data_IF_245629074130
#
_entry.id   IF_245629074130
#
_cell.length_a   1.000
_cell.length_b   1.000
_cell.length_c   1.000
_cell.angle_alpha   90.00
_cell.angle_beta   90.00
_cell.angle_gamma   90.00
#
_symmetry.space_group_name_H-M   'P 1'
#
loop_
_entity.id
_entity.type
_entity.pdbx_description
1 polymer ?
#
# COMPACT_ATOMS: atom_id res chain seq x y z
N UNK A 1 21.69 1.54 11.28
CA UNK A 1 21.54 2.87 11.84
C UNK A 1 20.83 3.52 10.08
N UNK A 2 20.09 3.90 10.24
CA UNK A 2 19.73 4.61 8.91
C UNK A 2 18.91 5.98 9.36
N UNK A 3 18.86 7.43 8.52
CA UNK A 3 18.24 8.31 8.87
C UNK A 3 16.71 8.52 8.46
N UNK A 4 16.58 8.00 7.68
CA UNK A 4 15.03 7.90 7.36
C UNK A 4 14.62 6.47 6.90
N UNK A 5 13.18 5.96 7.02
CA UNK A 5 12.21 4.88 6.23
C UNK A 5 11.37 5.41 5.87
N UNK A 6 10.55 4.37 4.95
CA UNK A 6 9.65 4.55 4.01
C UNK A 6 8.20 3.54 4.55
N UNK A 7 7.52 3.75 5.16
CA UNK A 7 5.78 3.07 5.20
C UNK A 7 5.02 4.19 5.36
N UNK A 8 3.35 3.17 5.37
CA UNK A 8 2.57 3.36 5.63
C UNK A 8 2.56 3.97 7.06
N UNK A 9 1.22 5.05 7.52
CA UNK A 9 0.90 5.56 9.09
C UNK A 9 0.38 4.50 9.67
N UNK A 10 0.00 3.66 9.33
CA UNK A 10 0.17 2.26 10.49
C UNK A 10 0.64 1.82 11.01
N UNK A 11 1.88 1.46 9.86
CA UNK A 11 3.48 1.06 10.04
C UNK A 11 4.44 1.78 11.35
N UNK A 12 4.32 3.11 10.42
CA UNK A 12 4.92 3.95 11.35
C UNK A 12 4.29 4.13 13.10
N UNK A 13 3.25 4.11 12.80
CA UNK A 13 2.65 4.18 14.35
C UNK A 13 2.81 3.30 15.23
N UNK A 14 2.35 2.29 14.49
CA UNK A 14 2.50 0.61 15.60
C UNK A 14 3.78 -0.08 15.49
N UNK A 15 4.86 0.42 15.39
CA UNK A 15 6.33 0.59 15.09
C UNK A 15 7.12 1.37 16.21
N UNK A 16 6.11 2.74 16.45
CA UNK A 16 6.48 3.48 17.43
C UNK A 16 7.93 4.61 16.70
N UNK A 17 8.08 4.17 15.58
CA UNK A 17 9.25 5.03 14.47
C UNK A 17 9.25 6.64 14.56
N UNK A 18 8.09 7.04 14.98
CA UNK A 18 7.81 8.14 15.17
C UNK A 18 8.08 8.82 16.57
N UNK A 19 8.49 8.04 17.56
CA UNK A 19 9.25 8.25 19.00
C UNK A 19 10.52 9.06 18.52
N UNK A 20 11.57 8.57 17.49
CA UNK A 20 12.78 8.70 16.86
C UNK A 20 12.78 9.52 15.77
N UNK A 21 12.04 9.48 14.60
CA UNK A 21 11.61 10.23 13.49
C UNK A 21 10.26 10.97 13.66
N UNK A 22 10.01 11.94 14.08
CA UNK A 22 8.65 12.77 14.09
C UNK A 22 8.28 13.34 12.60
N UNK A 23 9.47 13.28 11.75
CA UNK A 23 9.01 14.07 10.36
C UNK A 23 8.41 12.75 9.25
N UNK A 24 6.96 13.51 9.11
CA UNK A 24 6.33 12.32 7.94
C UNK A 24 6.29 13.29 6.67
N UNK A 25 6.79 12.78 5.55
CA UNK A 25 6.96 13.10 4.32
C UNK A 25 6.06 12.65 3.53
N UNK A 26 4.89 13.02 3.17
CA UNK A 26 3.83 12.58 2.26
C UNK A 26 3.70 12.36 1.02
N UNK A 27 4.93 11.37 0.21
CA UNK A 27 5.31 11.04 -1.04
C UNK A 27 3.90 10.61 -2.42
N UNK A 28 3.49 9.64 -1.13
CA UNK A 28 1.89 9.50 -1.96
C UNK A 28 2.62 8.18 -3.45
N UNK A 29 3.69 7.71 -3.38
CA UNK A 29 4.82 7.21 -4.25
C UNK A 29 4.20 5.83 -4.56
N UNK A 30 3.65 4.84 -3.87
CA UNK A 30 3.54 3.68 -4.05
C UNK A 30 1.81 3.48 -3.27
N UNK A 31 1.01 2.50 -4.34
CA UNK A 31 -0.06 1.82 -4.12
C UNK A 31 0.24 0.58 -3.81
N UNK A 32 -0.07 -0.59 -2.71
CA UNK A 32 0.28 -1.40 -2.39
C UNK A 32 -1.08 -2.12 -2.14
N UNK A 33 -1.46 -3.04 -3.28
CA UNK A 33 -3.21 -4.15 -3.46
C UNK A 33 -2.31 -4.90 -2.12
N UNK A 34 -3.50 -5.21 -1.57
CA UNK A 34 -3.36 -6.74 -0.68
C UNK A 34 -3.88 -7.87 -1.73
N UNK A 35 -3.45 -9.13 -2.17
CA UNK A 35 -3.80 -10.16 -3.31
C UNK A 35 -4.01 -11.53 -2.14
N UNK A 36 -5.21 -11.64 -2.12
CA UNK A 36 -5.69 -13.44 -1.03
C UNK A 36 -4.96 -14.92 -2.12
N UNK A 37 -4.46 -15.34 -1.74
CA UNK A 37 -4.14 -16.17 -2.33
C UNK A 37 -3.98 -17.17 -1.76
N UNK A 38 -4.21 -18.79 -2.48
CA UNK A 38 -3.96 -19.77 -2.17
C UNK A 38 -2.81 -20.68 -2.91
N UNK A 39 -2.08 -21.34 -2.00
CA UNK A 39 -1.28 -22.04 -3.64
C UNK A 39 -1.86 -23.31 -3.61
N UNK A 40 -1.72 -23.83 -5.30
CA UNK A 40 -2.05 -25.07 -5.84
C UNK A 40 -2.21 -26.16 -5.05
N UNK A 41 -1.56 -26.84 -4.46
CA UNK A 41 -1.49 -27.92 -3.88
C UNK A 41 -2.18 -27.85 -2.76
N UNK A 42 -2.84 -26.44 -2.05
CA UNK A 42 -4.01 -26.54 -1.17
C UNK A 42 -5.63 -26.66 -1.95
N UNK A 43 -5.29 -25.89 -2.82
CA UNK A 43 -6.65 -25.49 -3.85
C UNK A 43 -6.76 -27.56 -4.46
N UNK A 44 -6.06 -27.96 -5.23
CA UNK A 44 -6.03 -29.32 -5.61
C UNK A 44 -6.50 -30.13 -4.30
N UNK A 45 -6.57 -29.81 -2.99
CA UNK A 45 -7.21 -30.66 -2.06
C UNK A 45 -8.69 -30.56 -1.40
N UNK A 46 -9.32 -29.30 -2.26
CA UNK A 46 -10.40 -29.13 -2.13
C UNK A 46 -11.33 -29.36 -3.26
N UNK A 47 -12.93 -29.95 -2.36
CA UNK A 47 -13.72 -29.88 -3.67
C UNK A 47 -14.08 -28.78 -3.87
N UNK A 48 -15.11 -28.77 -5.50
CA UNK A 48 -15.57 -27.34 -6.18
C UNK A 48 -16.75 -26.90 -5.47
N UNK A 49 -17.27 -27.26 -4.41
CA UNK A 49 -17.90 -26.66 -3.46
C UNK A 49 -17.33 -26.18 -2.39
N UNK A 50 -16.49 -26.34 -2.01
CA UNK A 50 -15.50 -25.92 -0.74
C UNK A 50 -14.61 -24.65 -1.13
N UNK A 51 -14.14 -24.87 -2.52
CA UNK A 51 -13.61 -23.70 -3.48
C UNK A 51 -14.76 -22.59 -3.81
N UNK A 52 -16.07 -22.94 -3.85
CA UNK A 52 -16.96 -21.97 -4.45
C UNK A 52 -17.30 -21.37 -2.92
N UNK A 53 -17.44 -21.92 -1.89
CA UNK A 53 -17.56 -21.21 -0.48
C UNK A 53 -16.71 -20.32 -0.22
N UNK A 54 -15.18 -20.76 -0.67
CA UNK A 54 -13.84 -20.07 -0.25
C UNK A 54 -13.74 -18.49 -1.13
N UNK A 55 -14.25 -18.42 -2.52
CA UNK A 55 -14.55 -17.23 -3.25
C UNK A 55 -15.96 -16.47 -3.03
N UNK A 56 -16.87 -16.99 -2.55
CA UNK A 56 -17.57 -16.26 -1.63
C UNK A 56 -17.55 -15.57 -0.89
N UNK A 57 -16.71 -16.45 -0.35
CA UNK A 57 -16.09 -15.83 1.44
C UNK A 57 -15.13 -14.52 1.46
N UNK A 58 -14.31 -14.60 -0.21
CA UNK A 58 -13.28 -13.57 -0.31
C UNK A 58 -14.11 -12.64 -0.90
N UNK A 59 -14.97 -12.92 -1.83
CA UNK A 59 -15.61 -11.73 -2.25
C UNK A 59 -16.55 -10.46 -1.31
N UNK A 60 -17.19 -11.65 -0.35
CA UNK A 60 -17.89 -10.75 1.04
C UNK A 60 -17.00 -9.96 1.61
N UNK A 61 -15.54 -10.12 1.84
CA UNK A 61 -14.79 -9.30 3.00
C UNK A 61 -14.32 -8.77 2.25
N UNK A 62 -14.29 -8.57 0.87
CA UNK A 62 -13.39 -7.51 0.12
C UNK A 62 -13.85 -5.84 0.68
N UNK A 63 -15.26 -5.80 0.70
CA UNK A 63 -15.50 -3.75 0.94
C UNK A 63 -15.63 -3.88 2.97
N UNK A 64 -15.68 -5.69 3.74
CA UNK A 64 -15.46 -5.18 4.81
C UNK A 64 -13.86 -4.51 5.05
N UNK A 65 -12.72 -5.57 4.15
CA UNK A 65 -11.05 -5.49 4.03
C UNK A 65 -10.75 -3.68 3.91
N UNK A 66 -11.67 -3.39 2.99
CA UNK A 66 -11.23 -2.27 2.34
C UNK A 66 -11.76 -1.21 3.42
N UNK A 67 -12.92 -0.66 3.68
CA UNK A 67 -13.27 -0.01 5.03
C UNK A 67 -12.68 -0.17 6.45
N UNK A 68 -12.21 -1.39 6.98
CA UNK A 68 -11.49 -1.41 7.75
C UNK A 68 -9.43 -1.19 7.99
N UNK A 69 -9.17 -0.91 6.32
CA UNK A 69 -7.71 -0.52 5.98
C UNK A 69 -8.04 1.18 6.03
N UNK A 70 -8.88 1.49 5.54
CA UNK A 70 -9.10 3.22 5.64
C UNK A 70 -9.56 3.72 7.18
N UNK A 71 -10.14 3.12 7.87
CA UNK A 71 -10.33 3.60 9.11
C UNK A 71 -9.36 3.30 9.94
N UNK A 72 -8.38 2.00 9.98
CA UNK A 72 -7.19 2.15 10.86
C UNK A 72 -6.01 3.17 10.14
N UNK A 73 -5.74 3.36 8.71
CA UNK A 73 -5.09 4.11 8.51
C UNK A 73 -5.74 5.70 9.10
N UNK A 74 -6.55 5.99 8.89
CA UNK A 74 -7.06 7.28 9.36
C UNK A 74 -6.75 7.37 11.10
N UNK A 75 -6.98 6.53 12.07
CA UNK A 75 -6.99 6.65 13.12
C UNK A 75 -5.69 6.36 13.78
N UNK A 76 -4.46 6.03 12.32
CA UNK A 76 -3.06 6.22 12.43
C UNK A 76 -2.42 7.23 12.24
N UNK A 77 -3.10 8.08 11.39
CA UNK A 77 -2.84 9.44 11.00
C UNK A 77 -3.42 10.45 12.49
N UNK A 78 -4.23 10.57 12.61
CA UNK A 78 -4.71 11.01 13.60
C UNK A 78 -4.17 10.96 15.37
N UNK A 79 -3.57 9.71 15.38
CA UNK A 79 -2.61 9.25 16.44
C UNK A 79 -1.49 9.98 15.91
N UNK A 80 -1.05 9.69 15.34
CA UNK A 80 0.10 10.67 14.73
C UNK A 80 0.52 12.39 15.01
N UNK A 81 -0.84 12.76 14.09
CA UNK A 81 -1.21 14.20 14.65
C UNK A 81 -1.18 14.45 16.10
N UNK A 82 -1.51 13.82 17.02
CA UNK A 82 -1.71 13.94 18.07
C UNK A 82 -0.78 13.52 19.04
N UNK A 83 0.21 12.71 18.57
CA UNK A 83 1.45 12.77 19.00
C UNK A 83 2.28 13.91 18.83
N UNK A 84 2.21 14.62 18.25
CA UNK A 84 3.18 16.11 17.50
C UNK A 84 3.89 15.85 16.49
N UNK A 85 3.72 14.63 15.86
CA UNK A 85 4.24 14.86 14.07
C UNK A 85 4.09 15.89 13.53
N UNK A 86 5.06 16.29 13.12
CA UNK A 86 5.18 17.23 11.55
C UNK A 86 5.06 17.17 10.24
N UNK A 87 4.27 17.46 9.23
CA UNK A 87 3.46 16.53 8.39
C UNK A 87 4.17 17.44 7.09
N UNK A 88 4.73 17.16 6.24
CA UNK A 88 5.70 17.65 4.94
C UNK A 88 4.83 16.66 3.39
N UNK A 89 3.51 17.67 3.19
CA UNK A 89 3.05 17.26 2.08
C UNK A 89 3.01 18.33 0.85
N UNK A 90 4.11 19.50 0.42
CA UNK A 90 4.55 20.07 0.03
C UNK A 90 5.41 19.72 -1.38
N UNK A 91 5.96 18.39 -1.42
CA UNK A 91 6.56 17.12 -2.67
C UNK A 91 5.68 18.25 -4.32
N UNK A 92 6.79 18.12 -5.14
CA UNK A 92 6.22 17.67 -6.64
C UNK A 92 6.38 16.36 -7.23
N UNK A 93 4.92 16.42 -6.94
CA UNK A 93 4.73 14.79 -7.74
C UNK A 93 5.56 14.71 -9.37
N UNK A 94 5.32 15.77 -10.09
CA UNK A 94 5.98 15.40 -11.56
C UNK A 94 7.68 15.90 -11.29
N UNK A 95 7.98 17.00 -10.40
CA UNK A 95 9.52 16.46 -10.09
C UNK A 95 10.00 15.12 -9.84
N UNK A 96 9.22 14.58 -8.54
CA UNK A 96 9.63 13.10 -8.66
C UNK A 96 9.98 11.89 -9.25
N UNK A 97 8.68 12.27 -9.84
CA UNK A 97 8.12 11.20 -11.45
C UNK A 97 8.98 11.42 -12.37
N UNK A 98 9.76 12.50 -12.88
CA UNK A 98 10.68 13.50 -13.86
C UNK A 98 12.31 12.55 -13.11
N UNK A 99 12.59 12.24 -11.91
CA UNK A 99 13.53 11.92 -11.59
C UNK A 99 13.73 10.31 -11.83
N UNK A 100 12.87 9.65 -11.58
CA UNK A 100 12.88 8.62 -11.27
C UNK A 100 12.64 7.74 -12.53
N UNK A 101 11.95 8.70 -14.32
CA UNK A 101 11.64 7.90 -15.21
C UNK A 101 12.51 7.06 -16.01
N UNK A 102 13.84 7.35 -15.80
CA UNK A 102 14.62 5.92 -16.07
C UNK A 102 14.56 4.72 -15.52
N UNK A 103 13.96 4.93 -14.17
CA UNK A 103 13.63 3.66 -13.99
C UNK A 103 12.84 2.52 -14.86
N UNK A 104 11.67 2.76 -15.24
CA UNK A 104 10.79 2.65 -16.64
C UNK A 104 11.98 1.89 -17.58
N UNK A 105 13.19 2.80 -18.37
CA UNK A 105 13.53 1.92 -19.29
C UNK A 105 14.42 1.14 -18.82
N UNK A 106 14.57 0.37 -17.66
CA UNK A 106 15.11 -0.43 -17.24
C UNK A 106 14.29 -2.02 -17.32
N UNK A 107 12.99 -1.81 -17.09
CA UNK A 107 12.13 -2.72 -17.43
C UNK A 107 11.24 -2.64 -18.31
N UNK A 108 11.43 -2.72 -19.74
CA UNK A 108 10.40 -2.73 -20.94
C UNK A 108 9.62 -3.83 -20.78
N UNK A 109 9.74 -4.86 -20.21
CA UNK A 109 8.60 -5.83 -20.72
C UNK A 109 7.61 -5.39 -19.51
N UNK A 110 7.56 -4.53 -18.70
CA UNK A 110 6.24 -3.94 -18.06
C UNK A 110 6.08 -2.24 -18.94
N UNK A 111 6.32 -2.10 -19.38
CA UNK A 111 5.80 -0.92 -20.43
C UNK A 111 4.42 -0.89 -20.53
N UNK A 112 3.50 -1.94 -21.10
CA UNK A 112 1.91 -2.22 -21.60
C UNK A 112 1.39 -1.99 -20.01
N UNK A 113 1.48 -2.48 -18.95
CA UNK A 113 1.23 -2.72 -17.58
C UNK A 113 1.20 -0.98 -17.26
N UNK A 114 2.40 -0.65 -17.50
CA UNK A 114 2.61 1.05 -16.69
C UNK A 114 1.89 1.50 -17.65
N UNK A 115 1.56 1.87 -19.03
CA UNK A 115 0.82 2.60 -19.80
C UNK A 115 -0.31 2.24 -19.47
N UNK A 116 -0.99 1.12 -19.11
CA UNK A 116 -2.37 0.81 -18.91
C UNK A 116 -2.91 1.34 -16.97
N UNK A 117 -1.76 1.36 -16.34
CA UNK A 117 -2.52 2.26 -15.30
C UNK A 117 -1.62 3.61 -15.23
N UNK A 118 -0.88 4.26 -16.14
CA UNK A 118 -1.15 5.78 -16.39
C UNK A 118 -2.21 6.19 -16.78
N UNK A 119 -3.17 5.45 -17.99
CA UNK A 119 -4.53 5.66 -18.49
C UNK A 119 -5.61 6.35 -17.33
N UNK A 120 -5.21 5.40 -16.20
CA UNK A 120 -6.36 5.59 -15.09
C UNK A 120 -6.32 6.44 -14.25
N UNK A 121 -5.19 7.73 -15.06
CA UNK A 121 -5.42 9.03 -14.12
C UNK A 121 -6.11 9.92 -14.51
#
# INVERSE_FOLDING_TARGET
TVDGEENPYTQVFSSNIWEVNPIIVETKHEFSPSVFMMSPSVAGKLSEDQMNILYECAEACKPIFRQATVDINDEALQSLQDAGCSFVNTLDAAELQAATASVYDEYPEYSELVDAIRALR
#
